data_IF_740129833880
#
_entry.id   IF_740129833880
#
_cell.length_a   1.000
_cell.length_b   1.000
_cell.length_c   1.000
_cell.angle_alpha   90.00
_cell.angle_beta   90.00
_cell.angle_gamma   90.00
#
_symmetry.space_group_name_H-M   'P 1'
#
loop_
_entity.id
_entity.type
_entity.pdbx_description
1 polymer ?
#
# COMPACT_ATOMS: atom_id res chain seq x y z
N UNK A 1 -11.89 4.09 -12.43
CA UNK A 1 -12.17 2.93 -11.28
C UNK A 1 -10.59 2.54 -10.90
N UNK A 2 -10.35 3.35 -9.48
CA UNK A 2 -8.95 2.72 -8.41
C UNK A 2 -8.56 0.87 -9.12
N UNK A 3 -7.41 1.09 -9.00
CA UNK A 3 -6.79 -0.34 -9.46
C UNK A 3 -5.30 -0.84 -9.01
N UNK A 4 -5.35 -2.09 -8.35
CA UNK A 4 -3.99 -2.25 -8.03
C UNK A 4 -3.65 -3.31 -9.34
N UNK A 5 -2.61 -3.57 -10.33
CA UNK A 5 -2.38 -4.29 -11.15
C UNK A 5 -1.31 -5.43 -10.68
N UNK A 6 -1.32 -6.74 -10.52
CA UNK A 6 -0.27 -7.77 -9.75
C UNK A 6 0.74 -7.77 -11.13
N UNK A 7 1.70 -7.22 -11.76
CA UNK A 7 2.53 -7.21 -12.60
C UNK A 7 3.04 -9.05 -12.17
N UNK A 8 3.72 -8.81 -11.12
CA UNK A 8 4.41 -9.67 -10.57
C UNK A 8 4.40 -10.05 -9.23
N UNK A 9 3.21 -10.11 -9.06
CA UNK A 9 2.35 -10.93 -7.09
C UNK A 9 3.68 -11.52 -6.45
N UNK A 10 3.98 -10.46 -5.30
CA UNK A 10 4.35 -11.53 -4.11
C UNK A 10 3.26 -12.14 -3.34
N UNK A 11 3.72 -11.77 -2.04
CA UNK A 11 2.71 -12.90 -1.21
C UNK A 11 1.30 -12.05 -1.17
N UNK A 12 0.27 -12.83 -1.24
CA UNK A 12 -0.72 -12.22 -0.92
C UNK A 12 -1.42 -13.07 0.26
N UNK A 13 -1.28 -12.12 1.44
CA UNK A 13 -1.95 -12.67 2.76
C UNK A 13 -3.00 -12.31 2.58
N UNK A 14 -4.55 -13.59 3.97
CA UNK A 14 -5.62 -13.04 3.61
C UNK A 14 -6.11 -14.17 5.05
N UNK A 15 -5.20 -13.86 5.92
CA UNK A 15 -5.62 -14.06 7.42
C UNK A 15 -6.50 -12.93 7.95
N UNK A 16 -6.77 -12.80 9.25
CA UNK A 16 -7.53 -11.55 10.37
C UNK A 16 -8.56 -11.26 9.98
N UNK A 17 -8.19 -10.36 10.59
CA UNK A 17 -10.12 -9.23 10.58
C UNK A 17 -9.40 -7.63 10.03
N UNK A 18 -10.14 -6.74 9.84
CA UNK A 18 -9.60 -5.34 9.18
C UNK A 18 -10.84 -4.43 10.18
N UNK A 19 -10.27 -3.39 10.78
CA UNK A 19 -10.55 -2.62 11.33
C UNK A 19 -11.18 -1.25 10.59
N UNK A 20 -12.00 -0.87 10.94
CA UNK A 20 -12.44 0.37 10.26
C UNK A 20 -12.68 -0.55 8.46
N UNK A 21 -13.37 0.67 7.92
CA UNK A 21 -13.95 0.11 6.31
C UNK A 21 -12.33 0.59 5.78
N UNK A 22 -11.50 -0.30 4.32
CA UNK A 22 -10.80 0.14 3.89
C UNK A 22 -10.80 0.06 2.00
N UNK A 23 -10.00 0.99 1.23
CA UNK A 23 -10.25 0.66 0.06
C UNK A 23 -9.14 0.26 -0.80
N UNK A 24 -9.72 -0.12 -2.24
CA UNK A 24 -8.55 -0.87 -2.57
C UNK A 24 -7.16 0.44 -2.81
N UNK A 25 -5.81 -0.52 -2.81
CA UNK A 25 -4.65 0.21 -3.14
C UNK A 25 -4.10 0.99 -1.65
N UNK A 26 -4.92 0.69 -0.74
CA UNK A 26 -4.89 1.43 0.60
C UNK A 26 -3.70 0.80 1.24
N UNK A 27 -2.75 1.57 2.14
CA UNK A 27 -1.92 0.65 2.84
C UNK A 27 -2.29 0.15 4.11
N UNK A 28 -1.90 -0.86 4.39
CA UNK A 28 -2.01 -1.52 6.12
C UNK A 28 -1.47 -1.62 6.70
N UNK A 29 -1.56 -1.38 8.40
CA UNK A 29 -0.70 -2.00 9.33
C UNK A 29 -1.23 -3.09 10.10
N UNK A 30 -0.54 -3.78 10.98
CA UNK A 30 -1.07 -4.50 12.08
C UNK A 30 -1.46 -3.67 13.34
N UNK A 31 -2.63 -3.81 13.88
CA UNK A 31 -3.00 -2.79 14.86
C UNK A 31 -3.65 -3.65 16.55
N UNK A 32 -3.70 -5.21 15.62
CA UNK A 32 -3.73 -5.97 16.73
C UNK A 32 -3.36 -7.47 16.60
N UNK A 33 -3.88 -8.32 17.32
CA UNK A 33 -3.68 -10.09 17.40
C UNK A 33 -4.34 -10.08 16.02
N UNK A 34 -4.08 -10.78 14.87
CA UNK A 34 -4.39 -10.96 13.97
C UNK A 34 -5.39 -9.58 13.02
N UNK A 35 -5.56 -8.43 13.70
CA UNK A 35 -6.12 -7.47 13.68
C UNK A 35 -5.30 -6.26 12.95
N UNK A 36 -5.65 -5.71 11.25
CA UNK A 36 -5.07 -4.74 10.29
C UNK A 36 -6.33 -3.43 10.30
N UNK A 37 -5.40 -2.07 10.54
CA UNK A 37 -6.43 -0.98 10.02
C UNK A 37 -5.40 -0.37 8.78
N UNK A 38 -6.10 0.39 8.11
CA UNK A 38 -5.93 1.82 7.23
C UNK A 38 -4.55 2.34 7.79
N UNK A 39 -3.23 2.14 7.37
CA UNK A 39 -2.01 2.82 7.96
C UNK A 39 -2.10 4.33 7.05
N UNK A 40 -1.95 5.67 8.25
CA UNK A 40 -1.96 6.78 7.75
C UNK A 40 -0.91 7.76 8.72
N UNK A 41 -0.49 6.43 9.00
CA UNK A 41 1.15 7.51 9.88
C UNK A 41 2.19 6.96 9.14
N UNK A 42 2.87 7.65 8.31
CA UNK A 42 4.25 7.15 7.63
C UNK A 42 5.26 6.26 8.48
N UNK A 43 5.48 6.93 9.87
CA UNK A 43 6.27 6.69 10.78
C UNK A 43 5.67 5.49 11.01
N UNK A 44 4.89 4.48 10.69
CA UNK A 44 4.50 3.46 11.60
C UNK A 44 4.75 2.28 10.42
N UNK A 45 5.11 1.04 11.04
CA UNK A 45 5.17 -0.39 10.14
C UNK A 45 3.93 -0.49 9.62
N UNK A 46 4.05 -0.43 8.09
CA UNK A 46 3.34 -1.25 7.04
C UNK A 46 3.47 -2.83 6.89
N UNK A 47 2.44 -2.77 7.02
CA UNK A 47 2.13 -4.86 6.88
C UNK A 47 2.04 -5.26 4.97
N UNK A 48 1.40 -4.16 4.10
CA UNK A 48 0.64 -4.43 2.75
C UNK A 48 -0.42 -3.70 2.30
N UNK A 49 -0.69 -4.05 0.85
CA UNK A 49 -1.87 -2.81 0.42
C UNK A 49 -3.06 -3.97 0.13
N UNK A 50 -4.10 -3.12 0.82
CA UNK A 50 -5.01 -4.10 0.01
C UNK A 50 -5.76 -4.29 -1.47
N UNK A 51 -6.19 -5.15 -2.06
CA UNK A 51 -6.41 -6.17 -3.46
C UNK A 51 -7.76 -5.21 -3.48
N UNK A 52 -8.13 -4.81 -2.87
CA UNK A 52 -10.06 -4.25 -3.34
C UNK A 52 -10.54 -3.33 -1.91
N UNK A 53 -11.33 -3.38 -1.83
CA UNK A 53 -12.43 -2.61 -1.14
C UNK A 53 -12.91 -3.62 -0.25
N UNK A 54 -12.59 -3.16 1.11
CA UNK A 54 -13.34 -4.24 2.23
C UNK A 54 -13.88 -3.54 3.25
N UNK A 55 -14.99 -4.08 4.17
CA UNK A 55 -15.59 -3.31 5.20
C UNK A 55 -15.22 -3.70 6.30
N UNK A 56 -15.21 -3.59 7.50
CA UNK A 56 -15.02 -3.68 9.23
C UNK A 56 -15.39 -4.64 8.89
N UNK A 57 -14.89 -5.76 9.93
CA UNK A 57 -14.69 -7.01 10.43
C UNK A 57 -14.36 -8.07 9.34
N UNK A 58 -14.01 -7.65 7.92
CA UNK A 58 -14.04 -8.37 6.85
C UNK A 58 -12.29 -8.84 6.80
N UNK A 59 -11.93 -10.09 6.02
CA UNK A 59 -11.02 -10.82 5.90
C UNK A 59 -10.55 -10.07 4.86
N UNK A 60 -9.47 -9.33 4.95
CA UNK A 60 -8.99 -8.74 4.28
C UNK A 60 -7.80 -9.35 3.24
N UNK A 61 -7.68 -9.18 2.09
CA UNK A 61 -6.50 -9.57 1.22
C UNK A 61 -5.43 -8.66 0.89
N UNK A 62 -4.40 -9.05 0.98
CA UNK A 62 -3.27 -8.15 1.20
C UNK A 62 -2.08 -8.20 0.83
N UNK A 63 -1.84 -7.03 -0.27
CA UNK A 63 -0.21 -7.64 -1.05
C UNK A 63 0.95 -7.48 -0.10
N UNK A 64 1.89 -8.26 -0.44
CA UNK A 64 2.97 -8.01 0.65
C UNK A 64 4.36 -8.58 0.57
N UNK A 65 5.29 -8.54 1.14
CA UNK A 65 6.64 -9.22 1.03
C UNK A 65 7.64 -9.15 -0.54
N UNK A 66 7.34 -7.89 -0.99
CA UNK A 66 7.85 -7.40 -2.48
C UNK A 66 6.58 -7.90 -3.39
N UNK A 67 7.06 -7.96 -4.44
CA UNK A 67 6.84 -7.97 -6.00
C UNK A 67 6.31 -6.39 -6.65
N UNK A 68 6.17 -6.54 -7.46
CA UNK A 68 5.87 -5.57 -8.93
C UNK A 68 4.07 -5.07 -9.34
N UNK A 69 3.73 -3.74 -8.89
CA UNK A 69 2.53 -3.66 -9.37
C UNK A 69 2.86 -2.30 -9.93
N UNK A 70 1.46 -2.03 -10.62
CA UNK A 70 0.61 -1.11 -11.16
C UNK A 70 -0.77 -0.51 -10.41
N UNK A 71 -0.72 0.69 -10.41
CA UNK A 71 -1.57 1.85 -9.97
C UNK A 71 -2.11 2.96 -10.32
N UNK A 72 -3.08 3.62 -9.98
CA UNK A 72 -3.51 4.89 -10.49
C UNK A 72 -3.73 5.25 -8.59
N UNK A 73 -3.80 4.45 -7.53
CA UNK A 73 -3.82 5.06 -6.42
C UNK A 73 -2.50 5.17 -5.63
N UNK A 74 -2.11 6.62 -5.65
CA UNK A 74 -0.88 7.21 -5.31
C UNK A 74 -1.43 8.98 -5.07
N UNK A 75 -0.73 9.87 -4.30
CA UNK A 75 -0.67 10.78 -4.09
C UNK A 75 -0.17 11.57 -4.45
N UNK A 76 0.09 12.86 -4.62
CA UNK A 76 1.39 14.12 -5.24
C UNK A 76 1.77 13.67 -6.25
N UNK A 77 3.08 14.45 -6.61
CA UNK A 77 3.83 14.21 -7.73
C UNK A 77 4.62 12.62 -7.21
N UNK A 78 5.04 11.87 -8.09
CA UNK A 78 5.65 10.89 -8.11
C UNK A 78 6.65 10.72 -9.21
N UNK A 79 8.23 10.63 -8.90
CA UNK A 79 8.68 10.21 -10.03
C UNK A 79 9.57 9.08 -10.29
N UNK A 80 10.24 8.11 -11.10
CA UNK A 80 10.64 7.27 -11.52
C UNK A 80 11.99 7.18 -10.60
N UNK A 81 11.89 6.35 -9.68
CA UNK A 81 12.82 5.72 -8.97
C UNK A 81 13.14 6.83 -7.31
N UNK A 82 11.95 7.24 -7.37
CA UNK A 82 11.02 7.29 -5.71
C UNK A 82 11.09 6.28 -4.96
N UNK A 83 12.12 6.67 -3.78
CA UNK A 83 11.09 5.86 -2.68
C UNK A 83 9.67 6.54 -2.27
N UNK A 84 9.27 5.14 -1.92
CA UNK A 84 7.43 5.84 -1.75
C UNK A 84 6.82 5.32 -0.14
N UNK A 85 6.42 6.40 0.56
CA UNK A 85 5.86 5.84 1.99
C UNK A 85 4.66 5.67 1.65
N UNK A 86 3.63 5.46 2.56
CA UNK A 86 2.10 5.67 3.14
C UNK A 86 2.07 7.10 3.17
N UNK A 87 0.81 7.98 2.91
CA UNK A 87 0.28 9.15 2.85
C UNK A 87 -0.80 9.26 4.27
N UNK A 88 -0.90 10.45 4.73
CA UNK A 88 -1.73 10.49 5.75
C UNK A 88 -3.54 9.90 5.52
N UNK A 89 -3.98 9.35 3.65
CA UNK A 89 -5.03 8.82 3.25
C UNK A 89 -4.74 7.68 3.54
N UNK A 90 -3.48 7.10 3.58
CA UNK A 90 -3.23 5.95 3.52
C UNK A 90 -3.10 5.54 2.23
N UNK A 91 -2.63 5.75 1.04
CA UNK A 91 -2.00 5.97 -0.19
C UNK A 91 -0.82 5.75 -0.36
N UNK A 92 -0.28 5.81 -1.32
CA UNK A 92 1.03 5.75 -1.47
C UNK A 92 1.45 7.34 -2.06
N UNK A 93 2.87 7.62 -1.32
CA UNK A 93 3.38 8.88 -1.95
C UNK A 93 4.76 9.49 -1.84
N UNK A 94 5.45 10.40 -2.51
CA UNK A 94 6.45 10.46 -2.31
C UNK A 94 6.92 10.86 -1.30
N UNK A 95 8.28 12.09 -1.86
CA UNK A 95 8.84 12.62 -0.71
C UNK A 95 9.57 12.12 1.05
N UNK A 96 9.77 10.71 1.28
CA UNK A 96 10.25 10.10 2.43
C UNK A 96 11.53 11.27 3.00
N UNK A 97 10.89 11.37 4.26
CA UNK A 97 11.85 11.89 5.27
C UNK A 97 11.96 11.02 6.26
N UNK A 98 13.10 11.65 7.14
CA UNK A 98 13.70 10.86 8.23
C UNK A 98 13.05 10.49 8.92
N UNK A 99 12.95 9.19 9.26
CA UNK A 99 12.16 8.18 9.98
C UNK A 99 11.16 7.62 9.78
N UNK A 100 10.68 8.06 8.41
CA UNK A 100 9.84 7.64 8.15
C UNK A 100 9.63 6.12 7.11
N UNK A 101 9.12 5.44 7.30
CA UNK A 101 9.34 3.83 6.41
C UNK A 101 9.05 3.93 4.91
N UNK A 102 10.04 3.48 4.01
CA UNK A 102 9.89 3.04 2.85
C UNK A 102 9.57 2.12 2.52
N UNK A 103 8.17 2.17 1.68
CA UNK A 103 7.41 0.92 1.42
C UNK A 103 7.35 0.38 0.15
N UNK A 104 7.79 1.27 -0.89
CA UNK A 104 7.41 0.65 -2.09
C UNK A 104 8.62 1.74 -2.48
N UNK A 105 9.36 1.49 -4.20
CA UNK A 105 10.13 2.55 -4.74
C UNK A 105 9.35 2.30 -6.10
N UNK A 106 9.33 3.40 -7.01
CA UNK A 106 8.59 3.89 -8.22
C UNK A 106 9.74 3.37 -9.09
N UNK A 107 9.22 2.09 -10.07
CA UNK A 107 10.18 1.86 -11.16
C UNK A 107 10.01 2.90 -12.62
N UNK A 108 8.60 3.18 -12.57
CA UNK A 108 7.87 4.01 -13.84
C UNK A 108 6.77 4.82 -13.43
N UNK A 109 6.47 5.97 -14.31
CA UNK A 109 5.24 6.52 -14.24
C UNK A 109 4.46 6.89 -15.61
N UNK A 110 3.89 6.44 -16.01
CA UNK A 110 2.99 6.84 -17.09
C UNK A 110 1.45 6.99 -16.72
N UNK A 111 1.07 8.24 -17.60
CA UNK A 111 -0.36 8.63 -18.10
C UNK A 111 -0.99 8.30 -16.52
N UNK A 112 -0.82 9.11 -15.30
CA UNK A 112 -1.37 8.95 -14.09
C UNK A 112 -1.53 7.25 -13.62
N UNK A 113 -0.37 6.59 -13.70
CA UNK A 113 -0.29 5.64 -13.50
C UNK A 113 0.96 5.58 -12.83
N UNK A 114 1.50 4.42 -11.97
CA UNK A 114 2.66 4.59 -11.49
C UNK A 114 2.64 2.61 -11.31
N UNK A 115 4.32 2.26 -11.99
CA UNK A 115 4.80 0.85 -11.77
C UNK A 115 5.89 1.36 -10.56
N UNK A 116 5.42 -0.09 -9.67
CA UNK A 116 6.48 0.19 -8.37
C UNK A 116 6.58 -0.96 -7.96
N UNK A 117 7.56 -1.73 -7.21
CA UNK A 117 8.00 -2.27 -6.46
C UNK A 117 7.86 -2.43 -4.81
N UNK A 118 7.10 -3.51 -4.71
CA UNK A 118 7.00 -2.61 -3.33
C UNK A 118 8.15 -3.85 -2.68
N UNK A 119 8.02 -2.81 -1.17
CA UNK A 119 9.56 -3.64 -0.04
C UNK A 119 8.78 -4.60 1.23
N UNK A 120 7.76 -4.12 1.30
CA UNK A 120 7.41 -4.42 2.51
C UNK A 120 6.30 -6.05 1.75
#
# INVERSE_FOLDING_TARGET
MAFINPNHRGLAYGDGYLQGDGQLGQVVRIVGNDLFAVNTTPTAKSFGILIKDYKNGEMPGIYCMGGVYETDVFEGTVNPGDDLKVSANGKLTAGVQAGEEVIARAVSVSGGTIKFRLLI
#
